data_IF_198920202727
#
_entry.id   IF_198920202727
#
_cell.length_a   1.000
_cell.length_b   1.000
_cell.length_c   1.000
_cell.angle_alpha   90.00
_cell.angle_beta   90.00
_cell.angle_gamma   90.00
#
_symmetry.space_group_name_H-M   'P 1'
#
loop_
_entity.id
_entity.type
_entity.pdbx_description
1 polymer ?
#
# COMPACT_ATOMS: atom_id res chain seq x y z
N UNK A 1 -16.99 -10.51 -10.90
CA UNK A 1 -16.08 -11.06 -10.43
C UNK A 1 -15.11 -10.50 -11.46
N UNK A 2 -13.37 -10.49 -11.13
CA UNK A 2 -13.08 -9.29 -11.98
C UNK A 2 -11.71 -10.39 -12.31
N UNK A 3 -11.07 -9.66 -13.40
CA UNK A 3 -9.80 -10.41 -14.20
C UNK A 3 -8.57 -10.47 -13.28
N UNK A 4 -8.54 -9.23 -12.55
CA UNK A 4 -7.14 -8.72 -12.01
C UNK A 4 -7.41 -8.30 -10.34
N UNK A 5 -6.98 -9.14 -9.50
CA UNK A 5 -6.99 -8.05 -8.03
C UNK A 5 -5.54 -7.83 -7.80
N UNK A 6 -5.25 -6.52 -7.73
CA UNK A 6 -3.94 -6.14 -6.61
C UNK A 6 -4.51 -5.80 -5.25
N UNK A 7 -3.74 -6.86 -4.62
CA UNK A 7 -3.66 -6.64 -3.16
C UNK A 7 -2.74 -5.85 -2.30
N UNK A 8 -2.73 -4.96 -1.81
CA UNK A 8 -1.95 -4.16 -1.10
C UNK A 8 -1.50 -4.19 0.32
N UNK A 9 -3.08 -5.77 0.72
CA UNK A 9 -2.90 -5.68 2.45
C UNK A 9 -2.29 -6.52 2.77
N UNK A 10 -2.66 -7.81 1.97
CA UNK A 10 -2.09 -9.29 2.64
C UNK A 10 -3.14 -10.01 3.38
N UNK A 11 -2.91 -11.08 3.97
CA UNK A 11 -3.03 -11.62 4.99
C UNK A 11 -4.89 -12.26 4.49
N UNK A 12 -5.38 -12.03 5.69
CA UNK A 12 -6.31 -12.51 5.41
C UNK A 12 -7.26 -11.84 4.33
N UNK A 13 -7.34 -10.41 4.44
CA UNK A 13 -8.08 -9.69 3.36
C UNK A 13 -7.70 -9.94 1.93
N UNK A 14 -6.53 -10.12 1.91
CA UNK A 14 -5.94 -10.74 0.49
C UNK A 14 -6.44 -12.57 -0.25
N UNK A 15 -6.52 -13.26 1.11
CA UNK A 15 -7.91 -13.98 1.15
C UNK A 15 -8.88 -13.91 0.76
N UNK A 16 -9.72 -13.57 1.12
CA UNK A 16 -11.00 -12.84 0.96
C UNK A 16 -11.26 -11.91 -0.37
N UNK A 17 -10.19 -11.69 -0.66
CA UNK A 17 -9.93 -10.55 -1.89
C UNK A 17 -10.39 -11.88 -3.21
N UNK A 18 -9.77 -13.31 -3.19
CA UNK A 18 -10.07 -14.64 -4.03
C UNK A 18 -11.17 -14.52 -4.75
N UNK A 19 -12.64 -14.29 -3.55
CA UNK A 19 -13.77 -14.24 -3.99
C UNK A 19 -14.35 -13.92 -4.68
N UNK A 20 -13.65 -12.27 -5.14
CA UNK A 20 -13.62 -11.36 -6.34
C UNK A 20 -12.58 -11.54 -7.85
N UNK A 21 -12.08 -12.83 -7.90
CA UNK A 21 -11.69 -12.94 -9.13
C UNK A 21 -12.23 -14.09 -9.82
N UNK A 22 -12.28 -13.89 -10.79
CA UNK A 22 -13.02 -14.98 -11.65
C UNK A 22 -12.12 -16.37 -12.18
N UNK A 23 -12.70 -17.62 -12.39
CA UNK A 23 -11.91 -18.31 -13.01
C UNK A 23 -10.47 -18.27 -13.93
N UNK A 24 -9.60 -18.67 -14.32
CA UNK A 24 -8.41 -17.50 -14.81
C UNK A 24 -8.13 -16.93 -14.43
N UNK A 25 -8.84 -16.14 -13.90
CA UNK A 25 -8.06 -14.76 -13.69
C UNK A 25 -6.84 -14.42 -12.21
N UNK A 26 -6.58 -13.37 -11.72
CA UNK A 26 -5.24 -13.43 -11.04
C UNK A 26 -5.39 -12.44 -10.01
N UNK A 27 -5.06 -12.50 -8.92
CA UNK A 27 -4.38 -11.91 -7.70
C UNK A 27 -2.54 -11.33 -7.66
N UNK A 28 -2.82 -10.06 -7.80
CA UNK A 28 -1.26 -9.96 -6.96
C UNK A 28 -0.97 -9.38 -6.09
N UNK A 29 -0.39 -9.78 -5.04
CA UNK A 29 -0.47 -9.65 -3.53
C UNK A 29 1.65 -8.97 -3.68
N UNK A 30 1.24 -7.62 -2.89
CA UNK A 30 2.67 -7.00 -2.43
C UNK A 30 3.33 -7.51 -1.19
N UNK A 31 2.39 -7.44 -0.38
CA UNK A 31 3.27 -7.82 1.21
C UNK A 31 3.15 -9.62 0.92
N UNK A 32 4.44 -9.84 0.64
CA UNK A 32 4.70 -11.27 -0.19
C UNK A 32 5.45 -11.69 1.21
N UNK A 33 4.88 -11.94 2.53
CA UNK A 33 4.97 -12.18 3.39
C UNK A 33 4.10 -13.79 3.56
N UNK A 34 2.93 -12.78 3.27
CA UNK A 34 1.69 -13.68 3.37
C UNK A 34 1.38 -14.29 1.70
N UNK A 35 2.03 -13.55 0.71
CA UNK A 35 1.91 -14.53 -0.33
C UNK A 35 1.52 -16.04 -0.34
N UNK A 36 2.38 -16.49 -0.21
CA UNK A 36 2.00 -18.26 0.34
C UNK A 36 0.80 -18.76 0.71
N UNK A 37 0.40 -18.04 2.01
CA UNK A 37 -1.54 -18.48 2.64
C UNK A 37 -2.28 -18.06 1.86
N UNK A 38 -1.77 -17.30 0.88
CA UNK A 38 -3.09 -16.86 -0.42
C UNK A 38 -2.98 -17.88 -1.48
N UNK A 39 -1.71 -18.12 -1.78
CA UNK A 39 -1.57 -19.17 -2.65
C UNK A 39 -1.99 -20.94 -2.32
N UNK A 40 -1.59 -21.23 -1.06
CA UNK A 40 -2.27 -22.05 -0.38
C UNK A 40 -3.94 -22.40 -0.09
N UNK A 41 -4.36 -20.56 0.23
CA UNK A 41 -6.25 -20.61 -0.66
C UNK A 41 -6.55 -20.81 -2.04
N UNK A 42 -5.56 -21.21 -3.14
CA UNK A 42 -6.70 -20.91 -4.03
C UNK A 42 -6.13 -22.54 -4.61
N UNK A 43 -5.55 -23.53 -3.93
CA UNK A 43 -5.20 -24.88 -4.03
C UNK A 43 -6.84 -25.30 -5.16
N UNK A 44 -6.19 -26.24 -5.94
CA UNK A 44 -7.50 -26.43 -6.84
C UNK A 44 -8.43 -25.58 -7.52
N UNK A 45 -8.20 -24.07 -7.18
CA UNK A 45 -8.98 -23.49 -8.54
C UNK A 45 -8.12 -23.02 -9.75
N UNK A 46 -8.61 -22.25 -10.88
CA UNK A 46 -8.13 -21.63 -11.88
C UNK A 46 -7.50 -20.25 -11.91
N UNK A 47 -7.65 -20.01 -10.09
CA UNK A 47 -7.25 -18.77 -9.79
C UNK A 47 -5.48 -19.01 -9.78
N UNK A 48 -4.79 -17.59 -10.43
CA UNK A 48 -3.43 -17.41 -10.26
C UNK A 48 -3.20 -16.14 -9.29
N UNK A 49 -2.33 -16.59 -8.55
CA UNK A 49 -1.77 -16.08 -6.87
C UNK A 49 -0.04 -15.39 -7.50
N UNK A 50 0.43 -14.46 -7.73
CA UNK A 50 1.72 -13.76 -7.85
C UNK A 50 2.08 -12.77 -6.52
N UNK A 51 3.17 -12.98 -6.00
CA UNK A 51 3.80 -11.93 -5.04
C UNK A 51 4.75 -11.24 -5.98
N UNK A 52 4.69 -10.18 -5.51
CA UNK A 52 5.32 -8.98 -6.24
C UNK A 52 6.44 -8.16 -5.24
N UNK A 53 7.59 -8.55 -4.98
CA UNK A 53 8.40 -7.49 -4.26
C UNK A 53 9.10 -6.82 -5.33
N UNK A 54 8.44 -5.52 -4.60
CA UNK A 54 9.07 -4.04 -4.94
C UNK A 54 10.33 -3.82 -4.74
N UNK A 55 10.73 -3.33 -5.26
CA UNK A 55 12.20 -2.33 -4.79
C UNK A 55 12.70 -1.04 -5.23
N UNK A 56 13.27 -0.29 -5.06
CA UNK A 56 13.82 1.10 -4.70
C UNK A 56 13.91 1.44 -5.83
N UNK A 57 13.64 2.35 -6.80
CA UNK A 57 14.01 2.89 -8.09
C UNK A 57 13.85 4.07 -8.11
N UNK A 58 14.48 4.98 -8.24
CA UNK A 58 15.19 6.39 -8.54
C UNK A 58 14.13 7.08 -9.33
N UNK A 59 14.05 6.45 -10.98
CA UNK A 59 13.48 7.17 -12.28
C UNK A 59 12.14 6.83 -12.13
N UNK A 60 11.31 5.48 -11.62
CA UNK A 60 9.99 5.59 -11.23
C UNK A 60 9.54 6.23 -10.10
N UNK A 61 10.31 6.40 -9.58
CA UNK A 61 9.92 7.47 -8.22
C UNK A 61 10.17 9.20 -9.25
N UNK A 62 10.69 9.75 -10.13
CA UNK A 62 10.62 10.73 -10.86
C UNK A 62 10.03 10.57 -11.46
N UNK A 63 9.61 9.57 -11.88
CA UNK A 63 8.09 9.33 -12.98
C UNK A 63 6.44 9.92 -12.03
N UNK A 64 6.43 9.32 -11.05
CA UNK A 64 5.41 9.34 -10.33
C UNK A 64 5.54 10.72 -9.82
N UNK A 65 6.21 11.37 -9.43
CA UNK A 65 6.39 13.07 -8.72
C UNK A 65 5.82 13.86 -9.60
N UNK A 66 6.49 13.39 -11.31
CA UNK A 66 5.92 14.42 -12.30
C UNK A 66 4.74 14.07 -12.64
N UNK A 67 3.95 12.98 -12.52
CA UNK A 67 2.06 12.96 -12.51
C UNK A 67 1.16 13.44 -11.37
N UNK A 68 1.92 13.54 -10.36
CA UNK A 68 1.23 14.24 -9.24
C UNK A 68 1.87 15.93 -9.39
N UNK A 69 2.63 16.33 -10.16
CA UNK A 69 2.76 17.71 -10.49
C UNK A 69 2.02 17.98 -11.22
N UNK A 70 1.58 17.56 -11.86
CA UNK A 70 0.87 17.67 -13.37
C UNK A 70 -0.57 17.45 -12.77
N UNK A 71 -1.07 16.85 -11.76
CA UNK A 71 -2.05 16.56 -11.22
C UNK A 71 -3.04 15.16 -11.61
N UNK A 72 -2.59 14.51 -12.61
CA UNK A 72 -2.97 13.13 -13.31
C UNK A 72 -2.71 12.31 -12.07
N UNK A 73 -2.22 12.38 -10.93
CA UNK A 73 -2.39 11.59 -9.80
C UNK A 73 -2.40 12.09 -8.34
N UNK A 74 -3.34 12.00 -7.46
CA UNK A 74 -3.27 12.29 -6.90
C UNK A 74 -3.23 11.52 -5.35
N UNK A 75 -2.41 12.64 -4.11
CA UNK A 75 -2.17 11.73 -2.84
C UNK A 75 -2.91 12.50 -1.89
N UNK A 76 -4.18 11.60 -1.44
CA UNK A 76 -5.01 12.15 0.15
C UNK A 76 -4.07 12.40 1.00
N UNK A 77 -3.78 13.73 1.33
CA UNK A 77 -3.28 13.76 2.92
C UNK A 77 -4.25 13.59 3.99
N UNK A 78 -4.59 12.78 4.93
CA UNK A 78 -5.25 12.68 6.33
C UNK A 78 -5.30 13.01 7.36
N UNK A 79 -4.46 13.73 7.51
CA UNK A 79 -3.45 14.05 8.87
C UNK A 79 -2.11 14.82 8.39
N UNK A 80 -1.97 15.79 9.42
CA UNK A 80 -0.10 16.32 9.53
C UNK A 80 0.07 16.49 10.94
N UNK A 81 1.21 15.86 11.51
CA UNK A 81 1.62 15.76 12.89
C UNK A 81 3.15 16.24 12.77
N UNK A 82 3.39 16.88 13.61
CA UNK A 82 4.73 17.36 14.09
C UNK A 82 5.29 15.99 14.09
N UNK A 83 6.92 16.44 14.06
CA UNK A 83 7.74 14.87 14.17
C UNK A 83 7.83 14.79 15.84
N UNK A 84 7.67 15.05 16.90
CA UNK A 84 7.72 15.54 17.78
C UNK A 84 6.29 14.30 18.43
N UNK A 85 5.12 14.56 17.31
CA UNK A 85 4.29 13.59 17.39
C UNK A 85 3.99 12.30 16.77
N UNK A 86 4.75 11.95 16.30
CA UNK A 86 4.84 10.52 15.82
C UNK A 86 3.69 9.71 16.36
N UNK A 87 4.04 9.62 18.01
CA UNK A 87 3.67 8.37 18.79
C UNK A 87 1.67 8.79 18.41
N UNK A 88 1.23 10.14 17.92
CA UNK A 88 -0.17 10.24 18.12
C UNK A 88 -0.28 9.70 16.22
N UNK A 89 0.75 10.06 15.53
CA UNK A 89 0.18 9.57 14.14
C UNK A 89 0.41 8.22 14.02
N UNK A 90 0.94 7.47 14.83
CA UNK A 90 1.01 5.89 14.56
C UNK A 90 -0.20 5.43 15.43
N UNK A 91 -0.75 5.68 16.86
CA UNK A 91 -1.95 5.27 17.33
C UNK A 91 -3.32 5.52 16.13
N UNK A 92 -3.32 7.08 15.77
CA UNK A 92 -4.08 7.11 14.13
C UNK A 92 -3.88 6.19 12.99
N UNK A 93 -3.17 5.58 13.12
CA UNK A 93 -2.68 4.26 11.61
C UNK A 93 -3.32 3.11 12.57
N UNK A 94 -2.89 2.67 13.76
CA UNK A 94 -3.23 1.39 14.11
C UNK A 94 -4.61 1.75 14.92
N UNK A 95 -5.44 2.88 14.65
CA UNK A 95 -7.26 2.40 14.74
C UNK A 95 -8.03 2.30 13.43
N UNK A 96 -6.73 2.15 12.19
CA UNK A 96 -7.63 2.40 11.16
C UNK A 96 -8.38 3.38 10.50
N UNK A 97 -8.91 2.84 9.75
CA UNK A 97 -10.22 3.94 8.94
C UNK A 97 -8.96 5.22 8.60
N UNK A 98 -7.87 5.31 8.46
CA UNK A 98 -7.09 6.48 7.83
C UNK A 98 -7.34 6.05 6.15
N UNK A 99 -8.36 6.58 5.84
CA UNK A 99 -8.20 7.17 4.24
C UNK A 99 -6.63 8.50 3.32
N UNK A 100 -5.98 7.86 3.17
CA UNK A 100 -4.95 8.62 2.71
C UNK A 100 -3.94 8.53 3.03
N UNK A 101 -2.96 9.55 3.20
CA UNK A 101 -1.21 9.45 3.94
C UNK A 101 -1.95 10.47 5.24
N UNK A 102 -0.87 10.02 6.65
CA UNK A 102 -0.33 10.78 7.70
C UNK A 102 1.23 11.09 7.40
N UNK A 103 1.32 12.53 7.52
CA UNK A 103 2.56 13.34 7.41
C UNK A 103 2.83 13.38 8.72
N UNK A 104 4.21 13.37 8.82
CA UNK A 104 5.15 14.33 10.12
C UNK A 104 6.12 14.95 9.55
N UNK A 105 5.97 16.44 10.15
CA UNK A 105 6.23 17.36 9.79
C UNK A 105 7.52 17.53 10.21
N UNK A 106 8.50 17.60 9.44
CA UNK A 106 9.75 18.01 9.86
C UNK A 106 10.15 19.49 10.44
N UNK A 107 10.61 19.26 11.67
CA UNK A 107 11.27 20.90 12.44
C UNK A 107 11.63 21.71 11.13
N UNK A 108 11.75 23.03 11.02
CA UNK A 108 12.95 23.89 10.01
C UNK A 108 14.12 23.67 10.35
N UNK A 109 15.14 23.42 9.46
CA UNK A 109 16.15 23.36 9.24
C UNK A 109 16.77 23.98 10.36
N UNK A 110 16.32 25.31 10.77
CA UNK A 110 17.31 25.65 11.88
C UNK A 110 16.95 25.76 13.35
N UNK A 111 15.80 25.00 13.12
CA UNK A 111 15.50 24.39 14.53
C UNK A 111 16.32 23.51 15.21
N UNK A 112 16.94 22.27 14.26
CA UNK A 112 17.75 21.20 14.16
C UNK A 112 19.56 21.38 14.56
N UNK A 113 19.59 23.41 14.06
CA UNK A 113 21.28 23.67 14.66
C UNK A 113 21.74 24.16 16.04
N UNK A 114 20.40 23.69 16.91
CA UNK A 114 20.58 24.22 18.43
C UNK A 114 21.14 23.37 19.46
#
# INVERSE_FOLDING_TARGET
>A
QVDLVLDLVGGESGKAALACVKPGGRLVTVPTITAQQIKDATAGSAIEVLGMLVHPDRQQLSQMLTLLRQGEVQVTVAGEYALAEGALAHQAIEQGHVRGKLLLRMPAADALAG
#
